data_IF_413153399683
#
_entry.id   IF_413153399683
#
_cell.length_a   1.000
_cell.length_b   1.000
_cell.length_c   1.000
_cell.angle_alpha   90.00
_cell.angle_beta   90.00
_cell.angle_gamma   90.00
#
_symmetry.space_group_name_H-M   'P 1'
#
loop_
_entity.id
_entity.type
_entity.pdbx_description
1 polymer ?
#
# COMPACT_ATOMS: atom_id res chain seq x y z
N UNK A 1 13.93 6.27 -9.29
CA UNK A 1 14.21 4.96 -9.95
C UNK A 1 13.19 5.09 -11.47
N UNK A 2 12.98 6.54 -11.69
CA UNK A 2 12.37 6.73 -13.25
C UNK A 2 13.79 7.42 -13.80
N UNK A 3 14.50 8.47 -12.78
CA UNK A 3 15.69 9.31 -13.56
C UNK A 3 16.74 8.87 -14.39
N UNK A 4 16.96 7.69 -14.01
CA UNK A 4 18.72 7.23 -14.72
C UNK A 4 18.66 5.71 -14.54
N UNK A 5 19.51 4.78 -15.19
CA UNK A 5 20.00 3.34 -15.08
C UNK A 5 19.95 3.15 -13.56
N UNK A 6 21.03 3.84 -13.07
CA UNK A 6 21.82 3.22 -12.23
C UNK A 6 20.79 3.27 -10.30
N UNK A 7 19.77 4.36 -10.36
CA UNK A 7 19.08 3.83 -9.78
C UNK A 7 17.56 2.87 -9.92
N UNK A 8 17.47 2.82 -11.34
CA UNK A 8 16.25 1.89 -11.74
C UNK A 8 16.88 0.70 -11.49
N UNK A 9 18.44 -0.12 -11.70
CA UNK A 9 18.77 -0.97 -11.05
C UNK A 9 18.94 -1.33 -9.62
N UNK A 10 18.99 -0.35 -9.15
CA UNK A 10 19.26 -0.28 -7.26
C UNK A 10 18.21 -1.14 -6.79
N UNK A 11 16.88 -0.20 -7.37
CA UNK A 11 15.70 -0.56 -6.88
C UNK A 11 15.17 -1.65 -7.29
N UNK A 12 15.23 -2.08 -8.28
CA UNK A 12 15.10 -3.37 -8.70
C UNK A 12 16.09 -4.73 -7.73
N UNK A 13 17.05 -4.69 -7.65
CA UNK A 13 17.74 -5.19 -6.92
C UNK A 13 17.73 -5.04 -5.25
N UNK A 14 17.65 -3.90 -4.97
CA UNK A 14 16.93 -4.15 -3.25
C UNK A 14 15.80 -4.56 -3.01
N UNK A 15 14.62 -4.52 -3.90
CA UNK A 15 13.57 -4.81 -3.40
C UNK A 15 13.04 -6.18 -4.22
N UNK A 16 13.29 -6.65 -5.49
CA UNK A 16 13.10 -7.85 -6.07
C UNK A 16 14.10 -9.23 -5.68
N UNK A 17 15.11 -8.37 -5.73
CA UNK A 17 16.25 -9.98 -4.71
C UNK A 17 15.96 -9.91 -3.63
N UNK A 18 16.09 -8.73 -3.08
CA UNK A 18 15.84 -8.93 -1.30
C UNK A 18 14.59 -9.48 -0.95
N UNK A 19 14.00 -9.49 -1.46
CA UNK A 19 12.27 -10.61 -1.36
C UNK A 19 12.51 -11.83 -1.83
N UNK A 20 13.52 -12.10 -3.11
CA UNK A 20 13.42 -13.50 -2.81
C UNK A 20 14.65 -14.15 -1.87
N UNK A 21 15.70 -13.32 -1.84
CA UNK A 21 16.50 -14.22 -0.37
C UNK A 21 15.84 -14.30 0.38
N UNK A 22 15.19 -13.03 1.53
CA UNK A 22 13.64 -13.24 2.04
C UNK A 22 12.97 -15.01 1.85
N UNK A 23 12.66 -14.87 0.92
CA UNK A 23 11.04 -16.17 0.46
C UNK A 23 12.44 -17.33 0.74
N UNK A 24 13.68 -17.53 0.15
CA UNK A 24 14.00 -18.83 0.45
C UNK A 24 14.40 -19.19 1.62
N UNK A 25 15.04 -17.66 2.47
CA UNK A 25 15.37 -17.90 3.91
C UNK A 25 14.22 -18.44 5.13
N UNK A 26 12.66 -17.85 4.46
CA UNK A 26 11.50 -18.26 4.75
C UNK A 26 11.26 -19.52 4.73
N UNK A 27 11.52 -20.16 3.98
CA UNK A 27 11.06 -21.44 2.65
C UNK A 27 12.11 -22.49 3.70
N UNK A 28 13.33 -22.04 3.97
CA UNK A 28 14.11 -23.01 4.37
C UNK A 28 14.22 -22.91 6.26
N UNK A 29 13.88 -22.02 6.50
CA UNK A 29 14.69 -21.42 8.07
C UNK A 29 13.04 -21.59 8.73
N UNK A 30 12.03 -20.98 8.41
CA UNK A 30 11.05 -20.06 8.83
C UNK A 30 9.27 -20.74 8.30
N UNK A 31 9.03 -22.09 7.72
CA UNK A 31 8.43 -22.55 6.44
C UNK A 31 6.96 -21.74 7.35
N UNK A 32 6.75 -21.69 8.70
CA UNK A 32 5.22 -21.12 9.40
C UNK A 32 5.22 -19.59 9.46
N UNK A 33 6.24 -19.29 8.96
CA UNK A 33 6.64 -17.52 9.89
C UNK A 33 5.67 -16.95 8.79
N UNK A 34 4.76 -15.71 8.90
CA UNK A 34 3.77 -15.20 8.32
C UNK A 34 4.46 -14.08 7.50
N UNK A 35 4.35 -13.45 6.05
CA UNK A 35 4.97 -12.45 5.92
C UNK A 35 4.19 -11.64 5.60
N UNK A 36 4.17 -10.45 6.08
CA UNK A 36 3.57 -9.03 5.59
C UNK A 36 3.97 -8.20 5.00
N UNK A 37 3.59 -8.06 3.41
CA UNK A 37 4.19 -6.94 2.52
C UNK A 37 3.88 -5.81 2.88
N UNK A 38 4.52 -4.51 3.07
CA UNK A 38 3.65 -3.27 2.42
C UNK A 38 3.90 -2.63 0.86
N UNK A 39 2.77 -3.34 0.45
CA UNK A 39 2.34 -2.99 -1.16
C UNK A 39 2.41 -1.40 -1.53
N UNK A 40 1.92 -1.49 -2.74
CA UNK A 40 1.70 -0.01 -3.46
C UNK A 40 0.25 0.34 -4.27
N UNK A 41 -0.76 0.53 -3.75
CA UNK A 41 -1.83 1.13 -5.15
C UNK A 41 -0.97 1.42 -6.46
N UNK A 42 -0.30 1.61 -6.03
CA UNK A 42 0.85 2.41 -7.16
C UNK A 42 1.11 1.09 -8.53
N UNK A 43 0.86 -0.37 -8.40
CA UNK A 43 0.93 -1.78 -8.59
C UNK A 43 0.30 -1.96 -9.75
N UNK A 44 -1.42 -1.10 -10.17
CA UNK A 44 -2.21 -1.35 -10.82
C UNK A 44 -2.17 -0.07 -11.80
N UNK A 45 -1.85 1.21 -11.56
CA UNK A 45 -1.60 1.98 -12.61
C UNK A 45 -2.64 2.95 -12.28
N UNK A 46 -3.01 2.94 -13.60
CA UNK A 46 -4.92 3.96 -13.83
C UNK A 46 -5.25 3.62 -14.71
N UNK A 47 -5.81 1.96 -14.26
CA UNK A 47 -7.31 1.71 -15.25
C UNK A 47 -8.43 2.57 -15.89
N UNK A 48 -8.68 2.21 -16.57
CA UNK A 48 -10.18 2.36 -16.51
C UNK A 48 -11.52 1.59 -16.26
N UNK A 49 -10.98 0.50 -14.98
CA UNK A 49 -12.12 -0.16 -14.62
C UNK A 49 -11.91 -0.27 -13.52
N UNK A 50 -12.66 -0.70 -12.61
CA UNK A 50 -12.58 -0.94 -10.87
C UNK A 50 -11.47 -1.32 -10.95
N UNK A 51 -10.96 -1.33 -9.56
CA UNK A 51 -9.87 -2.21 -8.89
C UNK A 51 -10.50 -3.37 -8.09
N UNK A 52 -10.24 -4.83 -8.52
CA UNK A 52 -11.13 -5.66 -7.70
C UNK A 52 -10.02 -5.93 -7.03
N UNK A 53 -10.09 -6.54 -5.45
CA UNK A 53 -9.42 -6.94 -4.56
C UNK A 53 -9.02 -7.95 -4.77
N UNK A 54 -7.31 -7.88 -5.15
CA UNK A 54 -6.57 -9.15 -5.36
C UNK A 54 -6.78 -9.81 -6.69
N UNK A 55 -7.77 -10.46 -7.47
CA UNK A 55 -8.65 -11.24 -7.88
C UNK A 55 -9.78 -10.81 -8.92
N UNK A 56 -9.36 -11.07 -10.11
CA UNK A 56 -10.54 -10.69 -11.12
C UNK A 56 -11.23 -11.96 -11.61
N UNK A 57 -12.12 -12.05 -12.03
CA UNK A 57 -12.70 -13.46 -12.84
C UNK A 57 -13.16 -12.63 -14.09
N UNK A 58 -12.55 -13.74 -15.38
CA UNK A 58 -13.06 -13.06 -16.25
C UNK A 58 -13.32 -14.64 -17.23
N UNK A 59 -14.34 -13.85 -17.99
CA UNK A 59 -14.74 -14.72 -19.31
C UNK A 59 -14.12 -14.47 -20.50
N UNK A 60 -13.66 -15.74 -21.27
CA UNK A 60 -13.14 -15.63 -22.65
C UNK A 60 -13.62 -16.79 -23.25
N UNK A 61 -13.70 -16.50 -24.63
CA UNK A 61 -14.41 -17.54 -25.33
C UNK A 61 -15.28 -18.59 -24.72
N UNK A 62 -16.35 -18.09 -23.67
CA UNK A 62 -17.30 -19.69 -22.94
C UNK A 62 -16.66 -19.93 -21.77
N UNK A 63 -15.40 -19.36 -21.56
CA UNK A 63 -14.99 -20.47 -20.52
C UNK A 63 -14.68 -18.86 -19.18
N UNK A 64 -15.03 -19.57 -17.93
CA UNK A 64 -14.53 -18.47 -16.82
C UNK A 64 -13.23 -18.98 -15.94
N UNK A 65 -12.28 -17.83 -15.20
CA UNK A 65 -11.31 -18.60 -14.51
C UNK A 65 -11.51 -17.11 -13.63
N UNK A 66 -10.59 -17.07 -12.19
CA UNK A 66 -10.31 -15.87 -11.80
C UNK A 66 -8.93 -15.92 -11.34
N UNK A 67 -8.10 -14.82 -12.06
CA UNK A 67 -6.82 -14.57 -12.52
C UNK A 67 -6.57 -13.52 -11.23
N UNK A 68 -5.32 -13.60 -10.71
CA UNK A 68 -4.49 -12.26 -10.37
C UNK A 68 -5.61 -10.48 -10.97
N UNK A 69 -5.58 -10.03 -10.20
CA UNK A 69 -5.85 -8.68 -11.22
C UNK A 69 -4.69 -7.39 -12.29
N UNK A 70 -4.49 -7.50 -13.64
CA UNK A 70 -4.13 -7.21 -13.79
C UNK A 70 -3.27 -6.00 -13.49
N UNK A 71 -1.58 -5.79 -13.32
CA UNK A 71 -1.21 -4.59 -13.03
C UNK A 71 -0.61 -4.09 -13.89
N UNK A 72 -0.47 -2.92 -13.76
CA UNK A 72 0.08 -1.82 -14.78
C UNK A 72 1.06 0.00 -14.65
N UNK A 73 1.86 -0.99 -13.96
CA UNK A 73 2.68 0.04 -12.93
C UNK A 73 3.37 1.29 -14.31
N UNK A 74 3.53 2.32 -13.17
CA UNK A 74 3.67 3.48 -14.09
C UNK A 74 5.31 4.11 -13.71
N UNK A 75 5.71 3.31 -12.93
CA UNK A 75 7.65 3.46 -12.49
C UNK A 75 8.00 2.35 -12.07
N UNK A 76 9.72 2.19 -11.96
CA UNK A 76 10.34 1.37 -11.80
C UNK A 76 10.38 0.82 -10.57
N UNK A 77 9.41 1.94 -9.62
CA UNK A 77 9.56 1.36 -8.11
C UNK A 77 8.53 0.75 -8.07
N UNK A 78 7.22 0.89 -8.56
CA UNK A 78 6.25 0.43 -8.66
C UNK A 78 6.19 -0.83 -9.33
N UNK A 79 7.10 -0.86 -10.39
CA UNK A 79 7.01 -2.43 -11.10
C UNK A 79 7.58 -3.36 -10.23
N UNK A 80 8.62 -2.92 -9.87
CA UNK A 80 9.69 -3.42 -8.43
C UNK A 80 8.41 -4.39 -7.69
N UNK A 81 7.81 -3.65 -6.84
CA UNK A 81 6.27 -4.36 -5.88
C UNK A 81 5.65 -5.04 -6.78
N UNK A 82 5.15 -4.96 -7.91
CA UNK A 82 4.43 -6.00 -8.69
C UNK A 82 5.56 -6.98 -8.88
N UNK A 83 6.50 -7.17 -9.14
CA UNK A 83 7.58 -8.36 -8.68
C UNK A 83 7.58 -9.06 -7.66
N UNK A 84 7.24 -8.32 -6.70
CA UNK A 84 8.07 -8.94 -5.33
C UNK A 84 6.21 -9.72 -4.87
N UNK A 85 4.93 -8.65 -5.34
CA UNK A 85 3.82 -9.64 -5.22
C UNK A 85 3.80 -11.00 -5.85
N UNK A 86 4.34 -11.15 -7.70
CA UNK A 86 4.51 -11.83 -8.31
C UNK A 86 5.33 -13.22 -7.34
N UNK A 87 6.29 -12.95 -7.05
CA UNK A 87 7.62 -13.82 -6.23
C UNK A 87 6.41 -14.03 -4.67
N UNK A 88 6.14 -13.40 -4.78
CA UNK A 88 5.42 -14.03 -3.12
C UNK A 88 4.64 -14.78 -3.43
N UNK A 89 3.33 -14.59 -4.26
CA UNK A 89 2.42 -15.69 -4.61
C UNK A 89 2.71 -16.58 -5.48
N UNK A 90 4.03 -16.53 -6.01
CA UNK A 90 4.58 -18.11 -6.14
C UNK A 90 5.00 -18.53 -5.10
N UNK A 91 5.62 -18.19 -4.25
CA UNK A 91 5.85 -18.84 -2.90
C UNK A 91 4.78 -19.42 -2.22
N UNK A 92 3.58 -18.50 -2.41
CA UNK A 92 2.74 -19.32 -1.53
C UNK A 92 2.04 -20.25 -1.91
N UNK A 93 1.71 -20.32 -3.20
CA UNK A 93 0.99 -21.37 -3.94
C UNK A 93 2.00 -22.28 -4.00
N UNK A 94 3.27 -22.33 -4.41
CA UNK A 94 4.23 -23.75 -4.86
C UNK A 94 4.73 -24.26 -3.63
N UNK A 95 5.42 -23.23 -2.59
CA UNK A 95 6.44 -23.60 -1.34
C UNK A 95 5.37 -23.89 -0.10
N UNK A 96 3.97 -23.36 -0.07
CA UNK A 96 3.15 -23.59 0.67
C UNK A 96 3.12 -22.40 2.09
N UNK A 97 3.96 -21.17 1.37
CA UNK A 97 4.53 -20.10 2.31
C UNK A 97 3.11 -19.34 2.45
N UNK A 98 2.90 -18.78 3.55
CA UNK A 98 1.82 -17.95 4.00
C UNK A 98 2.26 -16.34 3.61
N UNK A 99 1.31 -15.13 2.75
CA UNK A 99 1.98 -13.83 2.68
C UNK A 99 0.42 -13.22 2.93
N UNK A 100 0.34 -11.97 3.12
CA UNK A 100 -0.60 -10.66 2.69
C UNK A 100 0.46 -9.93 2.50
N UNK A 101 -0.56 -9.20 1.14
CA UNK A 101 0.20 -8.32 0.22
C UNK A 101 -0.50 -7.24 0.32
N UNK A 102 -0.12 -5.82 1.31
CA UNK A 102 -0.93 -4.76 1.61
C UNK A 102 -0.83 -3.69 0.74
N UNK A 103 -1.56 -3.34 -0.29
CA UNK A 103 -1.54 -2.27 -1.26
C UNK A 103 -1.91 -1.24 -0.95
N UNK A 104 -1.16 -0.38 -0.35
CA UNK A 104 -1.29 0.86 0.56
C UNK A 104 -1.43 2.19 -0.43
N UNK A 105 -2.80 2.77 -0.19
CA UNK A 105 -2.36 3.75 -0.53
C UNK A 105 -1.49 4.86 -0.11
N UNK A 106 -1.66 6.21 -0.73
CA UNK A 106 -0.58 7.74 0.08
C UNK A 106 -1.13 7.31 1.78
N UNK A 107 0.30 7.63 2.64
CA UNK A 107 0.67 7.40 3.83
C UNK A 107 0.48 8.55 4.08
N UNK A 108 -0.19 9.32 5.21
CA UNK A 108 -0.06 10.74 5.83
C UNK A 108 0.05 10.90 6.97
N UNK A 109 0.22 11.73 7.81
CA UNK A 109 0.21 12.41 8.96
C UNK A 109 1.55 11.67 9.72
N UNK A 110 1.74 12.22 11.21
CA UNK A 110 2.50 12.30 11.89
C UNK A 110 2.85 11.89 13.08
N UNK A 111 1.24 12.06 13.77
CA UNK A 111 1.22 12.13 15.19
C UNK A 111 0.10 10.45 15.57
N UNK A 112 0.86 9.92 16.45
CA UNK A 112 -0.29 8.54 16.96
C UNK A 112 -0.32 8.83 18.35
N UNK A 113 -0.39 8.37 19.31
CA UNK A 113 -0.48 8.02 20.90
C UNK A 113 0.70 7.75 21.08
N UNK A 114 1.77 6.91 20.67
CA UNK A 114 3.37 6.56 20.75
C UNK A 114 3.98 7.85 20.70
N UNK A 115 3.74 8.50 19.44
CA UNK A 115 4.29 9.83 18.91
C UNK A 115 4.71 11.13 19.92
N UNK A 116 3.20 10.68 20.51
CA UNK A 116 3.07 11.47 21.92
C UNK A 116 3.29 11.55 22.89
N UNK A 117 4.27 10.09 23.39
CA UNK A 117 4.94 9.86 24.67
C UNK A 117 6.49 10.54 24.26
N UNK A 118 7.11 10.30 23.31
CA UNK A 118 8.40 10.92 23.32
C UNK A 118 8.84 11.46 22.07
N UNK A 119 9.53 12.44 22.06
CA UNK A 119 9.77 13.12 20.80
C UNK A 119 10.95 12.50 19.90
N UNK A 120 11.64 11.35 20.08
CA UNK A 120 12.65 10.24 19.38
C UNK A 120 11.74 9.83 18.28
N UNK A 121 10.08 9.39 18.90
CA UNK A 121 9.45 8.43 18.53
C UNK A 121 8.56 9.04 16.84
N UNK A 122 8.96 10.93 16.60
CA UNK A 122 8.32 11.96 16.13
C UNK A 122 8.65 11.46 14.36
N UNK A 123 8.22 11.09 13.73
CA UNK A 123 8.03 11.11 11.99
C UNK A 123 8.65 12.50 11.52
N UNK A 124 9.32 12.80 10.92
CA UNK A 124 9.19 13.68 9.81
C UNK A 124 8.06 14.12 8.89
N UNK A 125 7.76 15.34 9.03
CA UNK A 125 6.86 15.57 7.81
C UNK A 125 7.51 15.90 6.53
N UNK A 126 7.30 14.97 5.51
CA UNK A 126 7.63 15.69 4.33
C UNK A 126 6.81 16.47 3.65
N UNK A 127 7.14 17.37 3.11
CA UNK A 127 6.38 18.19 2.11
C UNK A 127 7.33 18.91 1.30
N UNK A 128 8.15 18.45 0.71
CA UNK A 128 9.07 19.16 -0.63
C UNK A 128 8.50 17.61 -1.45
N UNK A 129 9.51 18.05 -2.69
CA UNK A 129 9.14 17.59 -3.99
C UNK A 129 9.75 16.11 -4.70
N UNK A 130 10.27 15.69 -3.59
CA UNK A 130 11.02 14.14 -3.65
C UNK A 130 10.50 13.13 -2.88
N UNK A 131 10.59 13.06 -1.28
CA UNK A 131 9.83 12.70 -0.28
C UNK A 131 8.11 13.13 0.41
N UNK A 132 8.11 14.22 -0.24
CA UNK A 132 6.52 15.03 0.62
C UNK A 132 6.07 14.25 -1.00
N UNK A 133 4.33 14.11 0.17
CA UNK A 133 3.14 13.72 -0.12
C UNK A 133 2.37 15.07 -0.69
N UNK A 134 1.29 15.12 -1.76
CA UNK A 134 0.80 15.89 -2.11
C UNK A 134 -0.09 16.18 -0.81
N UNK A 135 -0.52 15.64 0.11
CA UNK A 135 -1.11 15.94 1.63
C UNK A 135 -0.79 17.03 1.93
N UNK A 136 0.36 16.32 2.43
CA UNK A 136 1.71 16.86 3.65
C UNK A 136 1.78 18.31 3.04
N UNK A 137 2.27 18.34 1.63
CA UNK A 137 2.58 20.10 1.17
C UNK A 137 1.30 20.98 1.29
N UNK A 138 0.13 20.35 0.76
CA UNK A 138 -1.26 21.16 1.05
C UNK A 138 -1.28 21.44 3.01
N UNK A 139 -1.22 20.67 3.36
CA UNK A 139 -1.39 20.75 4.85
C UNK A 139 -0.17 22.25 5.43
N UNK A 140 1.02 21.98 4.80
CA UNK A 140 2.11 22.76 5.26
C UNK A 140 1.36 24.29 4.88
N UNK A 141 1.28 24.03 3.46
CA UNK A 141 0.86 25.23 2.32
C UNK A 141 -0.23 26.31 2.99
N UNK A 142 -1.38 25.26 3.75
CA UNK A 142 -2.46 25.94 3.99
C UNK A 142 -2.30 26.89 5.75
N UNK A 143 -1.28 25.93 6.01
CA UNK A 143 -0.27 26.40 7.78
C UNK A 143 0.04 28.30 7.56
N UNK A 144 0.90 28.21 6.23
CA UNK A 144 1.71 29.25 6.04
C UNK A 144 0.79 30.00 5.16
N UNK A 145 -0.56 30.28 4.96
CA UNK A 145 -0.68 31.24 3.41
C UNK A 145 -0.80 31.34 2.72
N UNK A 146 -0.28 30.22 2.02
CA UNK A 146 0.73 29.88 0.62
C UNK A 146 -0.63 29.55 0.04
N UNK A 147 -1.09 29.33 -1.80
CA UNK A 147 -1.78 29.32 -2.44
C UNK A 147 -1.36 27.56 -2.86
N UNK A 148 -2.49 26.24 -2.50
CA UNK A 148 -2.17 25.16 -2.67
C UNK A 148 -1.34 25.23 -4.15
N UNK A 149 -0.34 24.03 -4.62
CA UNK A 149 0.18 24.04 -5.64
C UNK A 149 -0.74 22.63 -6.35
N UNK A 150 -1.53 22.21 -7.14
CA UNK A 150 -1.86 21.60 -7.96
C UNK A 150 -1.35 21.31 -9.27
N UNK A 151 -1.11 19.86 -9.32
CA UNK A 151 -0.35 19.38 -10.23
C UNK A 151 -1.23 18.53 -11.60
N UNK A 152 -1.54 19.15 -12.73
CA UNK A 152 -2.09 18.60 -13.76
C UNK A 152 -3.92 18.87 -13.43
N UNK A 153 -5.15 18.36 -14.31
CA UNK A 153 -6.18 18.92 -14.17
C UNK A 153 -6.93 18.75 -13.09
N UNK A 154 -6.29 18.38 -11.65
CA UNK A 154 -7.03 17.44 -10.44
C UNK A 154 -7.82 16.20 -10.44
N UNK A 155 -7.91 15.72 -11.97
CA UNK A 155 -8.81 14.23 -12.11
C UNK A 155 -8.40 13.47 -11.61
N UNK A 156 -7.15 13.46 -10.39
CA UNK A 156 -6.47 11.43 -9.77
C UNK A 156 -7.30 11.59 -8.67
N UNK A 157 -7.82 10.18 -8.69
CA UNK A 157 -8.35 9.57 -7.76
C UNK A 157 -7.06 9.06 -7.13
N UNK A 158 -6.88 9.46 -5.57
CA UNK A 158 -5.55 8.99 -4.97
C UNK A 158 -6.47 8.36 -3.77
N UNK A 159 -5.88 7.26 -3.47
CA UNK A 159 -6.43 6.69 -1.47
C UNK A 159 -5.38 7.10 -0.65
N UNK A 160 -5.86 7.85 -0.06
CA UNK A 160 -5.03 8.09 1.31
C UNK A 160 -5.67 7.38 2.64
N UNK A 161 -4.38 7.04 3.69
CA UNK A 161 -4.31 6.40 4.56
C UNK A 161 -3.97 7.30 6.01
N UNK A 162 -4.55 7.58 6.51
CA UNK A 162 -3.50 7.90 8.27
C UNK A 162 -2.79 7.21 8.50
N UNK A 163 -1.44 7.43 9.20
CA UNK A 163 -0.46 6.36 9.57
C UNK A 163 -0.91 5.69 10.79
N UNK A 164 -1.74 6.31 11.84
CA UNK A 164 -2.66 5.61 13.17
C UNK A 164 -3.32 4.17 12.62
N UNK A 165 -3.98 4.69 11.39
CA UNK A 165 -4.77 3.85 11.35
C UNK A 165 -4.14 2.25 10.32
N UNK A 166 -2.77 2.22 10.15
CA UNK A 166 -2.09 1.28 9.50
C UNK A 166 -1.16 0.70 10.70
N UNK A 167 -0.49 1.70 11.61
CA UNK A 167 -0.60 0.66 12.74
C UNK A 167 -1.22 -0.19 13.49
N UNK A 168 -2.59 -0.04 13.75
CA UNK A 168 -3.68 -0.31 14.05
C UNK A 168 -3.92 -2.09 13.37
N UNK A 169 -4.02 -1.32 11.90
CA UNK A 169 -4.28 -2.34 11.04
C UNK A 169 -3.23 -3.20 10.69
N UNK A 170 -1.55 -3.25 11.12
CA UNK A 170 -0.84 -4.22 10.91
C UNK A 170 -0.78 -5.05 12.12
N UNK A 171 -1.23 -4.40 13.29
CA UNK A 171 -1.51 -5.03 14.54
C UNK A 171 -2.74 -5.72 14.52
N UNK A 172 -3.68 -5.83 14.22
CA UNK A 172 -5.17 -6.17 14.20
C UNK A 172 -4.83 -7.76 13.14
N UNK A 173 -4.16 -7.04 12.05
CA UNK A 173 -3.71 -8.70 11.12
C UNK A 173 -3.03 -9.72 11.87
N UNK A 174 -1.91 -9.30 12.38
CA UNK A 174 -0.80 -9.71 13.37
C UNK A 174 -1.73 -10.84 14.24
N UNK A 175 -2.65 -10.36 14.67
CA UNK A 175 -3.33 -11.18 15.78
C UNK A 175 -4.44 -11.89 15.26
N UNK A 176 -4.93 -11.83 13.81
CA UNK A 176 -6.29 -12.66 13.40
C UNK A 176 -5.06 -14.02 12.48
N UNK A 177 -3.87 -13.79 12.10
CA UNK A 177 -3.20 -14.71 11.52
C UNK A 177 -2.52 -16.03 11.98
N UNK A 178 -2.66 -15.66 13.78
CA UNK A 178 -2.43 -16.89 14.15
C UNK A 178 -3.32 -17.61 14.57
N UNK A 179 -4.92 -17.60 13.23
CA UNK A 179 -5.68 -18.82 13.60
C UNK A 179 -6.01 -19.27 11.93
N UNK A 180 -5.63 -18.76 10.69
CA UNK A 180 -5.92 -19.19 9.34
C UNK A 180 -4.71 -19.25 8.57
N UNK A 181 -4.87 -20.29 7.87
CA UNK A 181 -4.08 -21.01 6.53
C UNK A 181 -4.19 -20.53 5.30
N UNK A 182 -4.30 -19.44 5.17
CA UNK A 182 -4.60 -18.69 3.49
C UNK A 182 -4.07 -17.95 3.24
N UNK A 183 -3.30 -17.70 1.82
CA UNK A 183 -2.86 -16.62 1.64
C UNK A 183 -4.51 -15.65 0.79
N UNK A 184 -4.38 -14.28 1.46
CA UNK A 184 -4.91 -13.10 1.58
C UNK A 184 -4.34 -12.20 0.50
N UNK A 185 -5.43 -11.65 -0.28
CA UNK A 185 -4.90 -10.56 -1.06
C UNK A 185 -5.75 -9.81 -0.91
N UNK A 186 -5.16 -8.83 0.12
CA UNK A 186 -6.13 -7.81 0.68
C UNK A 186 -6.07 -6.51 0.28
N UNK A 187 -6.09 -5.76 -0.44
CA UNK A 187 -6.16 -4.93 -1.51
C UNK A 187 -7.28 -3.58 -0.65
N UNK A 188 -8.46 -4.28 -0.61
CA UNK A 188 -9.66 -3.40 -0.28
C UNK A 188 -10.31 -3.57 1.41
N UNK A 189 -10.02 -5.02 1.77
CA UNK A 189 -10.83 -4.91 2.82
C UNK A 189 -10.43 -3.78 4.06
N UNK A 190 -9.50 -3.73 4.23
CA UNK A 190 -9.24 -2.21 5.17
C UNK A 190 -9.39 -0.99 4.51
N UNK A 191 -9.92 -0.59 3.30
CA UNK A 191 -10.19 0.86 2.79
C UNK A 191 -11.95 0.51 3.13
N UNK A 192 -12.24 0.23 2.99
CA UNK A 192 -13.96 -0.13 2.96
C UNK A 192 -14.33 -0.26 4.26
N UNK A 193 -13.67 -1.08 5.21
CA UNK A 193 -14.30 -0.72 6.66
C UNK A 193 -13.12 0.44 7.31
N UNK A 194 -12.07 0.83 6.91
CA UNK A 194 -11.60 2.54 7.54
C UNK A 194 -12.34 3.19 6.55
N UNK A 195 -12.59 3.03 5.39
CA UNK A 195 -13.64 4.42 4.69
C UNK A 195 -15.26 4.60 5.37
N UNK A 196 -15.72 3.27 5.48
CA UNK A 196 -16.95 3.33 6.44
C UNK A 196 -17.04 4.19 7.56
N UNK A 197 -15.68 3.36 9.02
CA UNK A 197 -15.56 4.23 9.74
C UNK A 197 -14.92 5.70 9.97
N UNK A 198 -14.36 5.93 8.80
CA UNK A 198 -14.17 7.82 8.63
C UNK A 198 -15.07 8.24 7.59
N UNK A 199 -16.12 8.02 7.38
CA UNK A 199 -17.28 8.28 6.81
C UNK A 199 -18.28 8.59 8.28
N UNK A 200 -18.16 7.59 8.72
CA UNK A 200 -19.03 7.45 10.12
C UNK A 200 -18.60 9.03 11.09
N UNK A 201 -17.47 8.65 11.19
CA UNK A 201 -16.59 9.83 12.17
C UNK A 201 -16.55 11.40 11.81
N UNK A 202 -16.57 11.34 10.19
CA UNK A 202 -16.46 12.74 9.19
C UNK A 202 -18.02 13.42 9.61
N UNK A 203 -19.02 12.21 9.29
CA UNK A 203 -20.23 12.85 9.92
C UNK A 203 -21.06 13.12 11.38
N UNK A 204 -19.89 12.60 12.28
CA UNK A 204 -20.19 12.87 13.97
C UNK A 204 -19.58 14.36 13.95
N UNK A 205 -18.45 14.87 13.74
CA UNK A 205 -17.30 15.68 14.05
C UNK A 205 -17.19 16.87 12.87
N UNK A 206 -17.59 16.65 11.94
CA UNK A 206 -17.54 17.96 11.02
C UNK A 206 -18.87 18.84 10.93
N UNK A 207 -19.72 19.98 11.60
CA UNK A 207 -20.59 20.64 11.11
C UNK A 207 -20.40 20.96 9.65
N UNK A 208 -21.14 20.70 8.74
CA UNK A 208 -21.16 21.40 7.74
C UNK A 208 -21.11 22.48 7.80
N UNK A 209 -20.38 23.38 7.23
CA UNK A 209 -20.46 25.25 7.07
C UNK A 209 -21.14 25.35 5.74
N UNK A 210 -22.78 25.67 6.36
CA UNK A 210 -23.50 25.99 5.26
C UNK A 210 -23.20 27.02 4.75
#
# INVERSE_FOLDING_TARGET
>A
SMIDREHAVMTQTNNVVGTLNLLYAMKEEFPDCHLVKLGTMGEYGTPNIDIEEGYITIEHNGRKDTLPYPKQPGSMYHLSKVHDSHNIHFACRIWGLRATDLNQGVVYGVLTEETGMDELLINRLDYDGVFGTALNRFCIQAAIGHPLTVYGKGGKLAVFSIFGTRCAALSWRSQLLLNQVNFEYSANSLSSLAWATWQRWCKKRVPLWG
#
